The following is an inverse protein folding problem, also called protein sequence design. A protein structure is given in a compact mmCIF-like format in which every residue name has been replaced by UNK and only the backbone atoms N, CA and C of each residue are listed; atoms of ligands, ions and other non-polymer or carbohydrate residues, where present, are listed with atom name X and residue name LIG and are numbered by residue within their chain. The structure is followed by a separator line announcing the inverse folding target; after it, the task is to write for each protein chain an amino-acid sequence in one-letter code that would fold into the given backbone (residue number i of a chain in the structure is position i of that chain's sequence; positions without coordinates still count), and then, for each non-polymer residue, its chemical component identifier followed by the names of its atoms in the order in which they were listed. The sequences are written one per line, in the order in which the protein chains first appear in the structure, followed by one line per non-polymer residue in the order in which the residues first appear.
data_IF_588181773154
#
_entry.id   IF_588181773154
#
_cell.length_a   1.000
_cell.length_b   1.000
_cell.length_c   1.000
_cell.angle_alpha   90.00
_cell.angle_beta   90.00
_cell.angle_gamma   90.00
#
_symmetry.space_group_name_H-M   'P 1'
#
loop_
_entity.id
_entity.type
_entity.pdbx_description
1 polymer ?
#
# COMPACT_ATOMS: atom_id res chain seq x y z
N UNK A 1 21.30 -5.71 -10.84
CA UNK A 1 20.02 -5.88 -10.14
C UNK A 1 19.42 -4.43 -11.35
N UNK A 2 18.16 -5.36 -11.48
CA UNK A 2 17.36 -4.61 -12.50
C UNK A 2 16.89 -2.99 -12.47
N UNK A 3 16.52 -2.44 -10.86
CA UNK A 3 17.01 -1.02 -10.79
C UNK A 3 16.72 -1.43 -9.23
N UNK A 4 18.03 -0.33 -9.02
CA UNK A 4 17.98 -0.10 -7.30
C UNK A 4 17.39 1.03 -6.85
N UNK A 5 17.13 1.46 -5.58
CA UNK A 5 16.50 2.12 -4.34
C UNK A 5 15.12 1.91 -4.48
N UNK A 6 14.36 0.31 -4.73
CA UNK A 6 13.44 0.01 -4.72
C UNK A 6 12.69 0.01 -2.82
N UNK A 7 11.84 0.60 -2.45
CA UNK A 7 11.09 0.12 -1.41
C UNK A 7 10.19 -0.60 -1.23
N UNK A 8 9.24 -0.58 -2.53
CA UNK A 8 7.91 -1.80 -2.74
C UNK A 8 7.96 -2.09 -4.06
N UNK A 9 7.61 -3.49 -4.28
CA UNK A 9 7.71 -3.95 -5.62
C UNK A 9 5.91 -4.88 -5.36
N UNK A 10 5.45 -5.21 -6.34
CA UNK A 10 4.80 -6.23 -6.73
C UNK A 10 4.51 -6.62 -8.42
N UNK A 11 4.64 -7.52 -8.94
CA UNK A 11 4.22 -8.29 -10.10
C UNK A 11 2.76 -8.93 -10.19
N UNK A 12 2.30 -8.06 -11.04
CA UNK A 12 1.27 -8.42 -11.72
C UNK A 12 0.99 -10.27 -12.02
N UNK A 13 -0.37 -10.49 -11.12
CA UNK A 13 -0.40 -11.93 -11.31
C UNK A 13 -0.44 -12.56 -13.20
N UNK A 14 -0.19 -12.00 -13.60
CA UNK A 14 -0.45 -12.72 -15.35
C UNK A 14 1.72 -12.20 -15.69
N UNK A 15 1.83 -11.90 -14.80
CA UNK A 15 3.35 -11.80 -14.39
C UNK A 15 4.52 -10.74 -15.92
N UNK A 16 3.50 -10.33 -16.66
CA UNK A 16 3.58 -9.21 -17.59
C UNK A 16 3.95 -8.06 -17.44
N UNK A 17 3.11 -7.51 -15.93
CA UNK A 17 3.76 -6.03 -15.59
C UNK A 17 4.43 -6.08 -14.07
N UNK A 18 4.71 -5.10 -13.56
CA UNK A 18 5.11 -4.84 -12.20
C UNK A 18 4.95 -3.51 -12.25
N UNK A 19 4.73 -3.02 -10.49
CA UNK A 19 4.34 -1.99 -9.75
C UNK A 19 5.87 -1.97 -8.82
N UNK A 20 6.37 -0.75 -8.61
CA UNK A 20 7.00 -0.25 -8.14
C UNK A 20 7.35 1.17 -7.31
N UNK A 21 7.80 0.94 -6.08
CA UNK A 21 8.33 2.38 -5.71
C UNK A 21 9.53 2.75 -5.50
N UNK A 22 9.83 4.15 -5.98
CA UNK A 22 11.30 4.48 -5.95
C UNK A 22 11.23 5.90 -5.41
N UNK A 23 11.92 6.08 -3.73
CA UNK A 23 10.92 6.86 -3.37
C UNK A 23 9.86 7.46 -2.78
N UNK A 24 9.17 8.81 -3.13
CA UNK A 24 7.71 8.97 -2.96
C UNK A 24 7.31 8.62 -3.66
N UNK A 25 7.89 8.25 -5.60
CA UNK A 25 7.00 7.79 -6.79
C UNK A 25 6.51 6.24 -6.79
N UNK A 26 5.80 6.35 -7.40
CA UNK A 26 5.13 4.88 -8.12
C UNK A 26 5.60 5.10 -9.42
N UNK A 27 5.50 3.59 -10.04
CA UNK A 27 5.73 2.94 -11.61
C UNK A 27 5.43 1.86 -11.82
N UNK A 28 4.63 1.74 -12.67
CA UNK A 28 4.46 0.72 -13.46
C UNK A 28 5.73 0.50 -14.93
N UNK A 29 6.02 -0.73 -15.16
CA UNK A 29 6.77 -1.35 -16.51
C UNK A 29 6.30 -2.39 -16.42
N UNK A 30 6.65 -2.89 -17.89
CA UNK A 30 6.55 -4.52 -18.28
C UNK A 30 7.99 -5.24 -17.53
N UNK A 31 7.50 -6.63 -17.17
CA UNK A 31 8.33 -7.22 -16.46
C UNK A 31 9.56 -7.89 -17.41
N UNK A 32 10.11 -6.89 -18.16
CA UNK A 32 11.15 -7.76 -19.21
C UNK A 32 12.14 -6.83 -19.38
N UNK A 33 13.82 -6.65 -19.50
CA UNK A 33 15.07 -6.13 -19.66
C UNK A 33 14.17 -4.88 -20.81
N UNK A 34 14.70 -3.60 -20.30
CA UNK A 34 14.66 -2.32 -20.99
C UNK A 34 13.29 -2.12 -21.00
N UNK A 35 12.53 -2.63 -20.06
CA UNK A 35 11.23 -1.94 -20.30
C UNK A 35 11.11 -0.39 -19.92
N UNK A 36 10.36 0.48 -20.18
CA UNK A 36 10.11 2.03 -19.64
C UNK A 36 9.52 1.91 -18.65
N UNK A 37 9.46 2.42 -17.44
CA UNK A 37 8.54 2.89 -16.81
C UNK A 37 7.85 3.79 -16.72
N UNK A 38 6.70 3.51 -16.33
CA UNK A 38 6.10 4.90 -16.63
C UNK A 38 5.07 5.76 -15.14
N UNK A 39 5.53 6.49 -14.87
CA UNK A 39 5.49 7.23 -13.66
C UNK A 39 3.62 7.52 -13.05
N UNK A 40 3.28 6.90 -12.40
CA UNK A 40 1.88 7.69 -12.09
C UNK A 40 1.71 8.15 -10.97
N UNK A 41 0.51 9.44 -11.74
CA UNK A 41 0.41 10.11 -11.41
C UNK A 41 -1.22 10.26 -10.16
N UNK A 42 -0.28 10.11 -8.92
CA UNK A 42 -1.09 10.14 -7.86
C UNK A 42 -1.83 10.99 -7.66
N UNK A 43 -1.07 12.08 -7.77
CA UNK A 43 -2.13 13.44 -6.98
C UNK A 43 -3.27 13.61 -7.72
N UNK A 44 -3.95 13.50 -9.02
CA UNK A 44 -5.34 13.71 -9.27
C UNK A 44 -5.76 12.66 -9.21
N UNK A 45 -5.74 11.39 -7.86
CA UNK A 45 -6.45 11.34 -7.58
C UNK A 45 -7.35 11.48 -6.66
N UNK A 46 -8.87 11.47 -6.60
CA UNK A 46 -10.02 12.24 -5.96
C UNK A 46 -10.85 11.21 -5.09
N UNK A 47 -10.91 10.85 -3.63
CA UNK A 47 -11.54 10.04 -3.30
C UNK A 47 -13.14 10.76 -2.79
N UNK A 48 -14.20 10.13 -2.71
CA UNK A 48 -15.00 10.69 -2.23
C UNK A 48 -15.03 9.99 -0.35
N UNK A 49 -15.41 11.19 0.32
CA UNK A 49 -15.09 11.16 1.77
C UNK A 49 -16.63 11.17 2.32
N UNK A 50 -17.32 10.62 3.15
CA UNK A 50 -18.29 11.37 4.19
C UNK A 50 -17.74 11.45 5.62
N UNK A 51 -17.38 12.49 6.08
CA UNK A 51 -16.55 12.53 7.03
C UNK A 51 -17.38 11.82 8.46
N UNK A 52 -18.58 12.09 8.40
CA UNK A 52 -19.10 11.51 9.31
C UNK A 52 -19.48 10.50 9.67
N UNK A 53 -20.09 9.51 8.69
CA UNK A 53 -19.73 8.19 8.66
C UNK A 53 -18.50 7.61 8.21
N UNK A 54 -17.26 7.76 8.07
CA UNK A 54 -16.06 7.66 8.57
C UNK A 54 -15.35 8.11 10.07
N UNK A 55 -15.77 8.74 11.12
CA UNK A 55 -15.57 9.25 12.14
C UNK A 55 -15.90 8.00 12.74
N UNK A 56 -17.66 7.76 12.65
CA UNK A 56 -17.97 6.75 13.24
C UNK A 56 -17.29 5.33 13.18
N UNK A 57 -17.02 4.97 12.40
CA UNK A 57 -16.57 4.13 11.53
C UNK A 57 -14.94 4.00 12.33
N UNK A 58 -13.96 4.81 12.07
CA UNK A 58 -12.88 5.25 12.91
C UNK A 58 -12.88 4.96 14.34
N UNK A 59 -13.84 6.24 14.89
CA UNK A 59 -14.00 5.42 16.28
C UNK A 59 -14.42 4.43 17.17
N UNK A 60 -15.08 3.34 16.21
CA UNK A 60 -15.42 2.31 16.05
C UNK A 60 -13.93 1.53 16.21
N UNK A 61 -13.87 1.59 15.43
CA UNK A 61 -12.31 0.82 14.81
C UNK A 61 -11.24 0.93 15.70
N UNK A 62 -10.71 2.06 16.38
CA UNK A 62 -9.71 2.52 17.27
C UNK A 62 -10.21 1.65 18.44
N UNK A 63 -11.70 1.72 19.04
CA UNK A 63 -11.59 1.28 20.28
C UNK A 63 -11.73 -0.35 20.09
N UNK A 64 -11.79 -0.83 19.00
CA UNK A 64 -11.96 -2.38 18.51
C UNK A 64 -10.32 -2.46 18.48
N UNK A 65 -9.50 -2.09 17.59
CA UNK A 65 -8.37 -2.43 18.08
C UNK A 65 -7.72 -2.33 19.32
N UNK A 66 -7.17 -0.84 20.58
CA UNK A 66 -7.31 -0.79 21.43
C UNK A 66 -7.71 -2.12 22.32
N UNK A 67 -9.25 -2.80 22.09
CA UNK A 67 -9.57 -4.00 23.31
C UNK A 67 -8.90 -5.24 22.33
N UNK A 68 -8.20 -4.98 21.31
CA UNK A 68 -7.94 -6.31 20.49
C UNK A 68 -6.36 -6.77 20.89
N UNK A 69 -5.72 -5.17 21.41
CA UNK A 69 -4.34 -5.43 21.31
C UNK A 69 -3.61 -4.88 22.48
N UNK A 70 -4.60 -4.24 23.17
CA UNK A 70 -4.00 -3.60 25.14
C UNK A 70 -4.04 -4.96 25.78
N UNK A 71 -2.54 -5.27 25.85
CA UNK A 71 -2.63 -7.16 26.51
C UNK A 71 -2.34 -8.09 25.83
N UNK A 72 -1.12 -8.37 25.11
CA UNK A 72 -0.97 -9.67 25.24
C UNK A 72 -1.24 -10.33 25.75
N UNK A 73 -2.55 -11.77 26.28
CA UNK A 73 -2.28 -12.68 27.48
C UNK A 73 -1.41 -14.14 27.34
N UNK A 74 -0.08 -13.36 26.78
CA UNK A 74 0.69 -14.41 26.98
C UNK A 74 0.75 -15.24 27.97
N UNK A 75 -0.10 -16.64 27.75
CA UNK A 75 0.30 -17.79 28.95
C UNK A 75 0.29 -18.80 27.51
N UNK A 76 1.60 -19.11 27.33
CA UNK A 76 2.06 -20.56 26.94
C UNK A 76 3.53 -20.48 27.69
N UNK A 77 3.26 -20.48 28.82
CA UNK A 77 5.25 -21.46 29.44
C UNK A 77 5.04 -22.77 28.48
#
# INVERSE_FOLDING_TARGET
TVVSGITSFRLAADGAKMLYQRGSNWFIAAAKPKAKPVALDTRSLRVFVEPRKEWAEMYRDAWRIERAFFYSPTSTA
#
